data_IF_295858543897
#
_entry.id   IF_295858543897
#
_cell.length_a   1.000
_cell.length_b   1.000
_cell.length_c   1.000
_cell.angle_alpha   90.00
_cell.angle_beta   90.00
_cell.angle_gamma   90.00
#
_symmetry.space_group_name_H-M   'P 1'
#
loop_
_entity.id
_entity.type
_entity.pdbx_description
1 polymer ?
#
# COMPACT_ATOMS: atom_id res chain seq x y z
N UNK A 1 0.28 5.32 23.42
CA UNK A 1 0.30 6.70 23.26
C UNK A 1 -1.05 7.07 23.89
N UNK A 2 -1.33 8.13 24.66
CA UNK A 2 -2.59 8.39 25.10
C UNK A 2 -3.05 9.27 23.96
N UNK A 3 -4.95 9.49 23.86
CA UNK A 3 -5.11 10.67 22.92
C UNK A 3 -4.57 11.87 22.83
N UNK A 4 -4.55 12.57 21.40
CA UNK A 4 -3.36 13.54 21.26
C UNK A 4 -4.06 13.97 20.60
N UNK A 5 -3.99 15.91 21.18
CA UNK A 5 -4.80 17.24 20.67
C UNK A 5 -3.00 17.75 19.61
N UNK A 6 -3.36 17.56 18.53
CA UNK A 6 -2.54 17.73 17.57
C UNK A 6 -2.50 19.41 17.22
N UNK A 7 -0.86 20.32 17.13
CA UNK A 7 -0.80 21.16 16.02
C UNK A 7 -0.08 20.48 14.82
N UNK A 8 -0.36 20.99 13.88
CA UNK A 8 -0.01 20.72 12.55
C UNK A 8 0.93 22.08 12.33
N UNK A 9 1.75 21.33 11.88
CA UNK A 9 2.96 23.04 11.28
C UNK A 9 3.14 22.25 9.65
N UNK A 10 2.91 23.11 8.47
CA UNK A 10 3.33 22.42 7.26
C UNK A 10 4.33 23.71 7.11
N UNK A 11 5.35 23.02 6.50
CA UNK A 11 6.22 24.18 5.75
C UNK A 11 5.96 24.47 4.05
N UNK A 12 6.54 25.54 3.59
CA UNK A 12 6.64 25.62 1.94
C UNK A 12 7.82 26.27 1.51
N UNK A 13 8.49 25.45 0.62
CA UNK A 13 9.51 25.97 -0.02
C UNK A 13 9.32 27.76 -0.86
N UNK A 14 10.02 28.69 -0.32
CA UNK A 14 9.31 29.84 -0.35
C UNK A 14 9.91 30.65 -1.82
N UNK A 15 9.87 30.05 -2.88
CA UNK A 15 9.97 30.06 -4.42
C UNK A 15 8.99 29.69 -5.15
N UNK A 16 7.81 29.50 -4.94
CA UNK A 16 6.67 29.95 -5.86
C UNK A 16 5.34 30.15 -5.69
N UNK A 17 4.85 31.15 -6.62
CA UNK A 17 4.22 32.23 -6.51
C UNK A 17 3.10 32.47 -7.70
N UNK A 18 1.87 31.55 -7.04
CA UNK A 18 0.91 31.35 -8.52
C UNK A 18 0.44 30.65 -7.99
N UNK A 19 0.44 29.27 -8.23
CA UNK A 19 -0.57 28.38 -7.85
C UNK A 19 -0.23 27.43 -6.89
N UNK A 20 -0.34 28.09 -5.59
CA UNK A 20 0.19 27.73 -4.44
C UNK A 20 -1.09 27.49 -3.52
N UNK A 21 -1.80 27.73 -3.49
CA UNK A 21 -3.18 27.34 -2.51
C UNK A 21 -3.75 26.41 -2.36
N UNK A 22 -4.34 25.82 -3.66
CA UNK A 22 -4.50 24.45 -4.35
C UNK A 22 -3.36 23.28 -3.23
N UNK A 23 -2.24 23.49 -3.81
CA UNK A 23 -1.29 22.45 -3.81
C UNK A 23 -1.12 22.07 -1.84
N UNK A 24 -1.00 23.71 -1.39
CA UNK A 24 -0.63 23.38 -0.11
C UNK A 24 -1.96 23.11 0.91
N UNK A 25 -3.37 23.49 0.21
CA UNK A 25 -4.60 23.10 0.99
C UNK A 25 -4.34 21.21 0.79
N UNK A 26 -4.13 20.78 -0.01
CA UNK A 26 -4.37 19.36 -0.61
C UNK A 26 -2.96 18.43 -0.01
N UNK A 27 -1.50 19.25 0.83
CA UNK A 27 -0.63 18.84 1.32
C UNK A 27 -1.04 18.82 2.59
N UNK A 28 -2.03 20.04 3.40
CA UNK A 28 -2.35 20.29 4.97
C UNK A 28 -3.53 19.11 4.84
N UNK A 29 -4.65 19.04 3.87
CA UNK A 29 -5.32 17.78 4.03
C UNK A 29 -5.04 16.82 4.54
N UNK A 30 -4.03 16.14 3.51
CA UNK A 30 -3.09 14.97 3.32
C UNK A 30 -2.67 14.93 4.72
N UNK A 31 -1.87 15.90 5.41
CA UNK A 31 -1.31 15.91 6.44
C UNK A 31 -2.23 16.12 7.83
N UNK A 32 -3.17 16.49 7.61
CA UNK A 32 -4.43 16.64 8.90
C UNK A 32 -5.20 14.68 8.66
N UNK A 33 -5.49 14.30 7.54
CA UNK A 33 -5.79 12.58 7.24
C UNK A 33 -4.72 12.19 7.91
N UNK A 34 -3.73 12.27 7.96
CA UNK A 34 -2.70 10.96 8.51
C UNK A 34 -3.20 11.84 10.01
N UNK A 35 -3.02 12.65 10.60
CA UNK A 35 -3.21 12.51 12.22
C UNK A 35 -4.77 12.34 12.90
N UNK A 36 -5.84 12.47 11.92
CA UNK A 36 -6.99 12.02 11.78
C UNK A 36 -7.40 10.45 11.90
N UNK A 37 -6.64 9.58 11.10
CA UNK A 37 -6.61 7.87 10.88
C UNK A 37 -5.81 8.05 12.25
N UNK A 38 -5.18 8.57 13.07
CA UNK A 38 -4.65 7.92 14.88
C UNK A 38 -5.68 7.87 15.59
N UNK A 39 -6.52 6.84 15.56
CA UNK A 39 -7.67 6.62 17.05
C UNK A 39 -6.99 7.68 17.80
N UNK A 40 -7.88 8.56 18.49
CA UNK A 40 -8.13 9.88 19.32
C UNK A 40 -7.02 10.47 19.37
N UNK A 41 -6.53 10.86 18.13
CA UNK A 41 -5.75 11.94 17.86
C UNK A 41 -6.56 13.05 17.01
N UNK A 42 -6.20 14.33 17.32
CA UNK A 42 -7.75 15.38 16.56
C UNK A 42 -6.23 16.49 16.19
N UNK A 43 -6.07 16.87 15.05
CA UNK A 43 -5.27 18.29 14.51
C UNK A 43 -6.40 19.70 15.98
N UNK A 44 -5.94 20.58 16.08
CA UNK A 44 -6.44 21.39 17.03
C UNK A 44 -6.29 22.57 16.38
N UNK A 45 -5.19 22.89 15.81
CA UNK A 45 -4.63 23.85 14.82
C UNK A 45 -4.14 23.93 13.72
N UNK A 46 -3.83 24.59 12.86
CA UNK A 46 -2.99 24.34 11.47
C UNK A 46 -2.24 25.73 11.41
N UNK A 47 -0.75 25.74 11.48
CA UNK A 47 0.48 26.66 10.69
C UNK A 47 1.06 26.10 9.59
N UNK A 48 0.88 27.00 8.42
CA UNK A 48 1.26 27.06 7.67
C UNK A 48 2.45 28.11 7.49
N UNK A 49 3.86 28.46 7.51
CA UNK A 49 4.94 28.94 7.38
C UNK A 49 5.82 28.83 6.29
N UNK A 50 6.25 29.50 5.44
CA UNK A 50 7.05 29.88 4.26
C UNK A 50 8.36 29.50 5.29
N UNK A 51 9.23 28.64 4.32
CA UNK A 51 10.54 28.04 4.97
C UNK A 51 11.60 28.83 3.45
N UNK A 52 13.09 29.21 3.61
CA UNK A 52 13.96 29.10 2.43
C UNK A 52 14.80 27.91 2.03
N UNK A 53 14.51 27.07 3.20
CA UNK A 53 15.60 26.09 2.96
C UNK A 53 14.66 25.13 4.74
N UNK A 54 13.65 24.16 4.28
CA UNK A 54 13.04 22.76 5.07
C UNK A 54 14.03 21.98 5.28
N UNK A 55 15.16 21.64 4.73
CA UNK A 55 16.32 20.73 4.91
C UNK A 55 17.77 21.38 6.07
N UNK A 56 18.03 22.25 6.28
CA UNK A 56 18.99 22.88 7.27
C UNK A 56 18.70 22.26 8.46
N UNK A 57 19.81 21.99 9.07
CA UNK A 57 19.94 22.24 10.85
C UNK A 57 18.97 22.83 11.60
N UNK A 58 19.17 24.34 11.13
CA UNK A 58 17.95 24.92 11.45
C UNK A 58 16.67 25.44 10.74
N UNK A 59 15.77 24.47 10.92
CA UNK A 59 14.53 24.58 9.90
C UNK A 59 13.93 26.03 10.85
N UNK A 60 13.86 26.71 11.33
CA UNK A 60 13.17 27.86 11.60
C UNK A 60 14.28 28.54 11.61
N UNK A 61 14.22 30.01 10.99
CA UNK A 61 14.49 31.20 11.56
C UNK A 61 14.16 31.69 12.73
N UNK A 62 15.12 32.46 13.77
CA UNK A 62 14.59 33.14 15.63
C UNK A 62 13.39 32.98 15.62
N UNK A 63 13.14 34.00 14.82
CA UNK A 63 11.64 34.64 14.69
C UNK A 63 10.40 33.82 14.57
N UNK A 64 10.38 32.61 13.44
CA UNK A 64 9.45 32.29 13.42
C UNK A 64 9.29 31.19 14.38
N UNK A 65 10.44 30.80 15.08
CA UNK A 65 10.33 29.82 15.94
C UNK A 65 10.07 30.32 17.46
N UNK A 66 10.15 31.52 17.71
CA UNK A 66 9.87 32.42 19.42
C UNK A 66 8.31 32.13 18.60
N UNK A 67 7.71 32.70 17.75
CA UNK A 67 6.28 32.75 17.18
C UNK A 67 5.30 31.71 17.27
N UNK A 68 6.63 30.14 16.92
CA UNK A 68 5.89 28.99 17.38
C UNK A 68 5.87 28.90 18.71
N UNK A 69 6.67 29.06 19.40
CA UNK A 69 7.08 28.86 20.89
C UNK A 69 5.69 29.25 21.98
N UNK A 70 5.69 30.70 21.34
CA UNK A 70 4.43 31.39 22.31
C UNK A 70 2.74 30.60 21.94
N UNK A 71 2.70 30.83 20.78
CA UNK A 71 1.28 30.05 19.84
C UNK A 71 1.40 28.62 20.39
N UNK A 72 2.15 27.93 20.72
CA UNK A 72 2.22 26.54 21.17
C UNK A 72 1.72 26.41 22.76
N UNK A 73 2.53 27.43 23.16
CA UNK A 73 2.22 27.27 25.13
C UNK A 73 1.14 28.12 25.66
N UNK A 74 0.69 28.89 24.43
CA UNK A 74 -0.67 29.66 24.34
C UNK A 74 -1.78 28.81 24.12
N UNK A 75 -1.85 27.65 23.68
CA UNK A 75 -3.13 27.11 22.89
C UNK A 75 -3.18 25.55 23.82
N UNK A 76 -4.08 25.75 25.05
CA UNK A 76 -4.27 25.08 25.47
C UNK A 76 -4.41 23.94 25.33
N UNK A 77 -3.88 22.75 26.08
CA UNK A 77 -4.21 20.94 25.37
C UNK A 77 -3.49 20.13 24.47
N UNK A 78 -2.64 20.95 23.93
CA UNK A 78 -1.50 20.26 22.83
C UNK A 78 -0.79 19.85 23.51
N UNK A 79 -0.94 18.28 23.52
CA UNK A 79 -0.04 17.12 23.47
C UNK A 79 1.12 16.81 22.63
N UNK A 80 1.15 17.46 21.53
CA UNK A 80 1.96 17.23 20.58
C UNK A 80 1.80 18.16 18.92
N UNK A 81 2.64 18.03 18.73
CA UNK A 81 3.77 19.23 17.97
C UNK A 81 3.75 18.14 16.34
N UNK A 82 2.94 17.61 15.34
CA UNK A 82 3.23 17.46 14.35
C UNK A 82 3.63 18.51 12.56
N UNK A 83 4.86 17.97 12.84
CA UNK A 83 5.78 18.63 11.81
C UNK A 83 5.38 17.73 10.21
N UNK A 84 4.75 18.61 9.14
CA UNK A 84 5.01 17.95 7.90
C UNK A 84 6.05 17.99 7.29
N UNK A 85 6.99 17.18 7.42
CA UNK A 85 8.56 17.12 7.07
C UNK A 85 8.62 15.74 6.82
N UNK A 86 9.42 14.95 5.56
CA UNK A 86 10.09 13.95 5.74
C UNK A 86 10.52 13.21 6.79
N UNK A 87 11.72 14.06 7.43
CA UNK A 87 11.75 13.45 8.37
C UNK A 87 12.80 14.45 8.78
N UNK A 88 12.62 14.82 10.37
CA UNK A 88 13.52 16.02 11.14
C UNK A 88 14.43 15.43 11.71
N UNK A 89 15.97 15.93 11.97
CA UNK A 89 17.08 15.70 13.05
C UNK A 89 16.49 15.23 14.51
N UNK A 90 17.47 14.59 14.72
CA UNK A 90 17.54 13.63 15.82
C UNK A 90 17.60 15.20 16.74
N UNK A 91 18.33 16.09 16.44
CA UNK A 91 18.90 17.30 17.38
C UNK A 91 17.55 18.57 17.34
N UNK A 92 17.03 18.46 15.52
CA UNK A 92 16.03 19.12 15.74
C UNK A 92 14.97 18.85 16.75
N UNK A 93 14.40 17.74 16.44
CA UNK A 93 13.44 17.17 17.22
C UNK A 93 13.21 17.43 18.75
N UNK A 94 14.72 17.21 19.46
CA UNK A 94 15.28 17.29 20.92
C UNK A 94 14.67 18.95 21.11
N UNK A 95 15.95 19.71 20.41
CA UNK A 95 15.80 21.27 20.53
C UNK A 95 14.04 21.69 20.44
N UNK A 96 13.55 21.40 19.40
CA UNK A 96 11.44 21.29 19.77
C UNK A 96 10.69 20.79 20.70
N UNK A 97 10.87 19.78 21.22
CA UNK A 97 10.54 18.54 22.72
C UNK A 97 10.80 19.77 23.98
N UNK A 98 12.43 20.28 23.80
CA UNK A 98 12.86 20.99 24.71
C UNK A 98 12.14 22.38 25.28
N UNK A 99 12.17 23.51 23.98
CA UNK A 99 11.26 24.20 23.92
C UNK A 99 9.53 24.17 24.36
N UNK A 100 8.74 23.65 23.49
CA UNK A 100 7.58 23.20 23.31
C UNK A 100 7.21 22.28 24.79
N UNK A 101 8.27 21.66 25.26
CA UNK A 101 7.78 20.79 26.54
C UNK A 101 6.31 19.79 25.93
N UNK A 102 6.07 19.15 24.55
CA UNK A 102 5.41 18.27 24.21
C UNK A 102 6.29 17.97 23.26
N UNK A 103 5.73 16.33 22.68
CA UNK A 103 6.62 15.49 21.85
C UNK A 103 6.24 15.99 20.39
N UNK A 104 7.15 15.88 19.65
CA UNK A 104 7.38 16.49 18.45
C UNK A 104 7.36 15.18 17.17
N UNK A 105 6.35 14.89 16.02
CA UNK A 105 6.53 14.44 14.90
C UNK A 105 6.64 15.23 13.86
N UNK A 106 7.51 13.80 13.25
CA UNK A 106 7.47 14.43 11.66
C UNK A 106 6.83 12.94 10.91
N UNK A 107 6.77 13.38 10.02
CA UNK A 107 5.88 12.74 8.98
C UNK A 107 6.29 11.28 8.60
N UNK A 108 7.23 10.52 8.97
CA UNK A 108 7.98 9.37 9.02
C UNK A 108 7.19 8.63 10.06
N UNK A 109 7.44 9.42 11.56
CA UNK A 109 6.87 8.81 12.80
C UNK A 109 5.41 8.67 12.97
N UNK A 110 4.47 9.58 11.99
CA UNK A 110 3.18 9.51 12.20
C UNK A 110 2.80 8.46 11.36
N UNK A 111 3.22 8.26 10.03
CA UNK A 111 2.81 7.03 9.18
C UNK A 111 3.45 5.73 9.58
N UNK A 112 4.56 5.58 10.55
CA UNK A 112 4.96 4.25 11.29
C UNK A 112 4.09 4.03 12.24
N UNK A 113 3.62 5.11 13.00
CA UNK A 113 2.70 5.09 14.23
C UNK A 113 1.67 4.52 13.43
N UNK A 114 0.68 5.28 12.53
CA UNK A 114 0.09 4.64 12.07
C UNK A 114 -0.16 3.28 11.61
N UNK A 115 0.92 2.74 11.23
CA UNK A 115 1.29 1.13 10.67
C UNK A 115 1.32 -0.04 11.74
N UNK A 116 1.53 0.83 12.49
CA UNK A 116 1.55 -0.06 13.94
C UNK A 116 0.37 -0.48 14.60
N UNK A 117 -0.15 0.74 14.49
CA UNK A 117 -1.78 0.76 14.81
C UNK A 117 -2.81 -0.19 14.05
N UNK A 118 -2.10 -0.44 12.48
CA UNK A 118 -2.81 -1.03 11.84
C UNK A 118 -2.32 -2.58 10.94
N UNK A 119 -1.17 -2.91 11.98
CA UNK A 119 -0.67 -4.20 11.69
C UNK A 119 -1.09 -5.41 12.64
N UNK A 120 -1.91 -6.20 11.70
CA UNK A 120 -2.47 -7.19 12.57
C UNK A 120 -1.93 -8.71 12.21
N UNK A 121 -0.64 -8.70 11.47
CA UNK A 121 0.16 -9.52 10.73
C UNK A 121 1.26 -10.05 11.72
N UNK A 122 1.97 -10.95 11.86
CA UNK A 122 3.22 -11.33 12.33
C UNK A 122 4.01 -10.22 11.28
N UNK A 123 3.79 -10.50 9.92
CA UNK A 123 4.56 -10.23 8.99
C UNK A 123 4.62 -8.58 9.37
N UNK A 124 3.47 -8.23 8.44
CA UNK A 124 3.66 -6.31 9.29
C UNK A 124 4.14 -5.95 10.37
N UNK A 125 4.28 -6.32 11.63
CA UNK A 125 4.56 -6.10 13.07
C UNK A 125 6.30 -6.70 12.97
N UNK A 126 6.29 -6.91 11.92
CA UNK A 126 8.17 -7.47 12.01
C UNK A 126 8.33 -6.06 10.84
N UNK A 127 8.13 -6.25 9.61
CA UNK A 127 8.54 -5.06 8.77
C UNK A 127 8.13 -3.44 9.37
N UNK A 128 7.48 -3.27 10.47
CA UNK A 128 7.05 -2.52 11.19
C UNK A 128 8.80 -1.89 12.39
N UNK A 129 8.92 -3.09 12.74
CA UNK A 129 9.97 -3.49 13.75
C UNK A 129 10.92 -2.83 12.78
N UNK A 130 11.59 -3.43 11.50
CA UNK A 130 12.57 -3.00 10.85
C UNK A 130 12.56 -1.78 10.71
N UNK A 131 11.51 -0.72 9.80
CA UNK A 131 11.09 0.45 9.93
C UNK A 131 11.70 1.23 11.13
N UNK A 132 11.09 0.77 12.07
CA UNK A 132 11.86 1.70 13.65
C UNK A 132 12.91 1.63 13.89
N UNK A 133 13.89 0.49 13.30
CA UNK A 133 15.09 0.49 13.63
C UNK A 133 16.17 1.90 13.60
N UNK A 134 16.05 2.37 12.11
CA UNK A 134 16.86 3.61 11.94
C UNK A 134 16.61 4.68 12.99
N UNK A 135 15.07 4.88 13.40
CA UNK A 135 15.01 5.90 14.22
C UNK A 135 15.31 5.44 15.95
N UNK A 136 15.43 4.16 15.97
CA UNK A 136 16.10 4.10 17.65
C UNK A 136 17.52 4.08 17.60
N UNK A 137 18.46 4.17 16.41
CA UNK A 137 19.45 3.86 16.03
C UNK A 137 20.03 5.63 16.36
N UNK A 138 19.22 6.28 15.60
CA UNK A 138 19.08 7.89 15.46
C UNK A 138 18.91 8.58 16.90
N UNK A 139 17.75 7.91 18.04
CA UNK A 139 17.63 8.26 19.37
C UNK A 139 19.22 8.06 19.75
N UNK A 140 19.57 6.74 20.30
CA UNK A 140 20.68 6.50 20.73
C UNK A 140 21.78 7.05 20.52
N UNK A 141 22.18 7.10 19.43
CA UNK A 141 23.43 8.04 19.07
C UNK A 141 23.61 9.76 19.99
N UNK A 142 22.07 10.40 20.02
CA UNK A 142 21.95 11.79 21.00
C UNK A 142 21.95 10.95 22.21
N UNK A 143 21.40 10.13 22.80
CA UNK A 143 21.46 9.65 24.85
C UNK A 143 22.85 9.82 24.81
N UNK A 144 23.86 9.41 24.54
CA UNK A 144 25.15 9.52 24.07
C UNK A 144 26.17 10.61 24.52
N UNK A 145 25.37 11.81 23.13
CA UNK A 145 26.07 13.12 23.29
C UNK A 145 25.88 13.61 24.30
N UNK A 146 24.86 13.35 25.26
CA UNK A 146 24.57 14.26 26.52
C UNK A 146 25.16 13.56 27.43
N UNK A 147 25.17 12.89 27.40
CA UNK A 147 26.01 11.27 29.01
C UNK A 147 27.31 12.47 28.62
N UNK A 148 28.20 12.30 27.54
CA UNK A 148 29.50 13.28 27.24
C UNK A 148 29.87 14.20 28.02
N UNK A 149 28.79 15.19 28.07
CA UNK A 149 28.43 16.90 28.03
C UNK A 149 28.39 16.86 30.06
N UNK A 150 27.61 15.71 30.49
CA UNK A 150 27.17 16.09 31.66
C UNK A 150 28.35 15.57 32.92
N UNK A 151 29.21 14.90 32.30
CA UNK A 151 30.32 15.01 33.13
C UNK A 151 31.10 13.22 33.72
N UNK A 152 32.06 13.20 32.46
CA UNK A 152 33.03 12.22 33.17
C UNK A 152 32.52 10.66 31.97
N UNK A 153 33.29 10.65 31.31
CA UNK A 153 33.19 9.69 30.41
C UNK A 153 33.20 8.37 30.41
N UNK A 154 32.95 7.84 29.59
CA UNK A 154 32.98 6.18 29.62
C UNK A 154 32.66 5.37 30.83
N UNK A 155 31.57 5.00 31.21
CA UNK A 155 30.94 3.83 32.24
C UNK A 155 31.40 2.66 31.40
N UNK A 156 32.23 1.95 31.41
CA UNK A 156 32.31 1.01 30.96
C UNK A 156 31.95 0.08 31.87
N UNK A 157 31.53 -1.07 31.44
CA UNK A 157 30.20 -2.24 32.31
C UNK A 157 31.68 -3.19 32.50
N UNK A 158 31.51 -3.57 33.84
CA UNK A 158 32.28 -4.59 34.40
C UNK A 158 33.60 -5.05 34.03
N UNK A 159 34.83 -4.17 33.23
CA UNK A 159 36.08 -4.37 32.95
C UNK A 159 35.98 -5.51 31.98
N UNK A 160 34.79 -5.20 30.82
CA UNK A 160 35.31 -5.74 29.24
C UNK A 160 35.34 -4.79 28.08
N UNK A 161 35.80 -3.38 28.49
CA UNK A 161 36.31 -2.32 27.63
C UNK A 161 35.32 -1.71 26.72
N UNK A 162 34.27 -2.49 26.49
CA UNK A 162 32.89 -1.64 25.77
C UNK A 162 32.06 -1.00 26.38
N UNK A 163 31.58 0.32 25.63
CA UNK A 163 30.98 1.45 26.04
C UNK A 163 29.58 0.72 26.08
N UNK A 164 28.43 1.70 26.99
CA UNK A 164 27.46 1.48 27.39
C UNK A 164 26.69 1.69 25.77
N UNK A 165 27.18 2.26 25.22
CA UNK A 165 26.83 2.63 23.50
C UNK A 165 27.36 1.66 22.79
N UNK A 166 28.38 1.02 22.59
CA UNK A 166 28.83 -0.36 22.17
C UNK A 166 27.86 -1.08 22.23
N UNK A 167 27.34 -1.54 23.32
CA UNK A 167 26.73 -2.68 23.92
C UNK A 167 25.44 -2.53 22.97
N UNK A 168 24.41 -1.38 23.15
CA UNK A 168 23.33 -0.97 22.63
C UNK A 168 22.90 -0.76 21.32
N UNK A 169 24.01 -0.72 20.55
CA UNK A 169 24.40 -0.53 19.16
C UNK A 169 24.63 -2.08 18.85
N UNK A 170 25.16 -3.08 19.49
CA UNK A 170 25.27 -4.30 19.14
C UNK A 170 23.88 -5.13 19.32
N UNK A 171 23.20 -4.91 20.41
CA UNK A 171 21.93 -5.22 20.68
C UNK A 171 21.09 -5.20 19.28
N UNK A 172 20.71 -3.54 19.12
CA UNK A 172 19.96 -3.02 18.09
C UNK A 172 20.56 -3.69 16.72
N UNK A 173 21.48 -3.80 16.57
CA UNK A 173 22.11 -4.79 15.48
C UNK A 173 21.81 -5.63 15.33
N UNK A 174 21.59 -7.09 16.22
CA UNK A 174 21.41 -8.58 16.16
C UNK A 174 19.96 -8.31 16.14
N UNK A 175 19.25 -7.27 17.01
CA UNK A 175 17.87 -7.20 17.29
C UNK A 175 16.91 -7.02 14.99
N UNK A 176 17.83 -6.18 14.57
CA UNK A 176 17.54 -6.38 13.18
C UNK A 176 17.73 -7.71 12.41
N UNK A 177 19.13 -7.95 12.70
CA UNK A 177 19.21 -9.51 12.02
C UNK A 177 18.04 -10.19 12.25
N UNK A 178 17.54 -10.57 13.31
CA UNK A 178 16.76 -11.39 14.24
C UNK A 178 15.46 -11.15 12.99
N UNK A 179 15.20 -9.72 13.25
CA UNK A 179 14.04 -9.34 12.40
C UNK A 179 13.63 -9.80 10.63
N UNK A 180 15.01 -9.32 9.94
CA UNK A 180 15.44 -9.53 8.74
C UNK A 180 15.34 -11.43 8.59
N UNK A 181 16.20 -12.09 9.71
CA UNK A 181 15.64 -13.17 9.35
C UNK A 181 14.27 -14.14 9.48
N UNK A 182 13.83 -13.47 10.43
CA UNK A 182 12.28 -14.10 10.82
C UNK A 182 11.44 -13.46 9.54
N UNK A 183 11.90 -12.54 8.46
CA UNK A 183 10.62 -11.95 7.31
C UNK A 183 11.50 -12.64 6.42
N UNK A 184 12.54 -13.43 6.14
CA UNK A 184 12.89 -14.14 5.05
C UNK A 184 12.94 -15.00 5.21
N UNK A 185 12.44 -16.11 6.34
CA UNK A 185 11.55 -17.22 6.34
C UNK A 185 9.84 -16.95 5.80
N UNK A 186 9.16 -15.97 6.29
CA UNK A 186 8.25 -15.93 6.31
C UNK A 186 8.07 -15.67 4.47
N UNK A 187 9.05 -14.73 3.70
CA UNK A 187 9.04 -15.12 2.19
C UNK A 187 8.95 -16.20 2.28
N UNK A 188 10.02 -17.02 2.16
CA UNK A 188 10.02 -18.33 1.86
C UNK A 188 9.28 -19.46 1.78
N UNK A 189 8.08 -19.13 3.20
CA UNK A 189 7.00 -20.12 3.52
C UNK A 189 5.75 -19.39 2.21
N UNK A 190 5.95 -18.22 1.96
CA UNK A 190 5.19 -17.60 1.02
C UNK A 190 5.21 -18.28 -0.76
N UNK A 191 6.51 -18.28 -0.64
CA UNK A 191 6.75 -18.43 -1.76
C UNK A 191 6.19 -20.13 -2.07
N UNK A 192 6.43 -20.87 -0.91
CA UNK A 192 5.89 -22.51 -1.38
C UNK A 192 4.42 -22.72 -1.41
N UNK A 193 3.57 -21.39 -0.57
CA UNK A 193 2.09 -21.57 -0.57
C UNK A 193 2.10 -21.28 -2.10
N UNK A 194 2.67 -20.59 -2.87
CA UNK A 194 2.38 -20.01 -4.08
C UNK A 194 2.62 -20.89 -4.68
N UNK A 195 3.69 -21.74 -4.92
CA UNK A 195 4.26 -22.41 -5.93
C UNK A 195 3.07 -23.64 -5.74
N UNK A 196 2.19 -23.87 -4.97
CA UNK A 196 1.02 -24.84 -4.72
C UNK A 196 -0.19 -23.90 -5.03
N UNK A 197 -0.16 -23.18 -5.04
CA UNK A 197 -1.87 -22.14 -5.84
C UNK A 197 -1.49 -21.76 -7.45
N UNK A 198 -0.25 -22.02 -8.02
CA UNK A 198 0.08 -22.23 -8.94
C UNK A 198 -0.58 -23.69 -9.77
N UNK A 199 -0.34 -24.68 -9.16
CA UNK A 199 -1.31 -26.06 -9.16
C UNK A 199 -2.68 -26.06 -9.49
N UNK A 200 -3.55 -24.85 -9.03
CA UNK A 200 -4.74 -24.70 -8.83
C UNK A 200 -5.50 -23.21 -10.08
N UNK A 201 -4.26 -23.48 -10.68
CA UNK A 201 -4.63 -21.84 -11.89
C UNK A 201 -5.45 -21.33 -11.43
N UNK A 202 -5.83 -20.29 -10.84
CA UNK A 202 -6.54 -19.32 -10.11
C UNK A 202 -5.70 -17.97 -10.51
N UNK A 203 -6.56 -17.02 -11.77
CA UNK A 203 -5.48 -16.11 -11.99
C UNK A 203 -5.93 -15.13 -10.77
N UNK A 204 -4.92 -14.38 -10.61
CA UNK A 204 -4.47 -13.01 -9.70
C UNK A 204 -4.09 -11.93 -10.16
N UNK A 205 -5.40 -10.95 -9.87
CA UNK A 205 -5.20 -9.57 -9.93
C UNK A 205 -4.85 -8.90 -8.64
N UNK A 206 -3.78 -7.89 -8.66
CA UNK A 206 -3.47 -6.84 -7.89
C UNK A 206 -3.92 -5.43 -8.16
N UNK A 207 -4.48 -5.49 -7.29
CA UNK A 207 -5.17 -3.31 -7.26
C UNK A 207 -4.42 -3.15 -6.63
N UNK A 208 -3.73 -1.74 -6.91
CA UNK A 208 -2.68 -1.08 -6.71
C UNK A 208 -3.77 0.67 -7.01
N UNK A 209 -2.71 1.63 -6.22
CA UNK A 209 -3.14 3.27 -6.62
C UNK A 209 -2.93 3.80 -5.07
N UNK A 210 -2.90 4.95 -4.91
CA UNK A 210 -3.00 5.92 -4.00
C UNK A 210 -3.87 5.65 -2.53
N UNK A 211 -3.44 6.07 -1.60
CA UNK A 211 -4.50 5.67 -0.32
C UNK A 211 -5.48 6.28 -0.50
N UNK A 212 -6.55 6.03 -0.04
CA UNK A 212 -7.81 7.12 -0.03
C UNK A 212 -8.39 7.18 -1.66
N UNK A 213 -7.53 6.42 -2.65
CA UNK A 213 -8.23 6.53 -3.91
C UNK A 213 -9.86 5.02 -4.41
N UNK A 214 -9.70 4.54 -3.24
CA UNK A 214 -10.63 3.12 -3.36
C UNK A 214 -10.48 2.62 -3.58
N UNK A 215 -9.54 1.73 -3.93
CA UNK A 215 -8.59 0.20 -4.50
C UNK A 215 -9.99 -0.99 -3.07
N UNK A 216 -9.60 -0.64 -2.01
CA UNK A 216 -10.58 -1.65 -1.26
C UNK A 216 -12.19 -1.28 -1.33
N UNK A 217 -12.53 -0.60 -1.49
CA UNK A 217 -13.83 -0.05 -2.15
C UNK A 217 -14.09 -0.55 -3.28
N UNK A 218 -13.27 -0.71 -4.61
CA UNK A 218 -13.86 -1.35 -5.85
C UNK A 218 -13.55 -3.15 -5.78
N UNK A 219 -12.83 -3.57 -4.64
CA UNK A 219 -12.60 -4.83 -4.43
C UNK A 219 -13.59 -5.74 -3.86
N UNK A 220 -14.26 -4.82 -2.82
CA UNK A 220 -15.75 -4.86 -2.28
C UNK A 220 -17.01 -5.22 -3.39
N UNK A 221 -16.82 -4.42 -4.42
CA UNK A 221 -17.73 -4.24 -5.34
C UNK A 221 -17.87 -5.28 -5.97
N UNK A 222 -16.40 -5.54 -6.68
CA UNK A 222 -16.38 -6.49 -7.46
C UNK A 222 -15.72 -8.12 -6.94
N UNK A 223 -16.36 -8.33 -5.69
CA UNK A 223 -16.56 -9.68 -4.98
C UNK A 223 -17.88 -9.51 -4.34
N UNK A 224 -18.56 -8.88 -3.89
CA UNK A 224 -19.35 -9.24 -3.22
C UNK A 224 -18.73 -9.37 -1.79
N UNK A 225 -18.02 -9.10 -1.78
CA UNK A 225 -17.37 -9.53 0.18
C UNK A 225 -18.14 -8.36 1.00
N UNK A 226 -19.05 -9.09 2.19
CA UNK A 226 -19.92 -8.13 2.86
C UNK A 226 -18.60 -8.10 4.27
N UNK A 227 -17.56 -9.08 4.36
CA UNK A 227 -16.62 -8.80 5.73
C UNK A 227 -15.74 -7.64 5.39
N UNK A 228 -15.69 -7.04 4.24
CA UNK A 228 -14.96 -5.81 3.15
C UNK A 228 -15.31 -4.68 3.91
N UNK A 229 -14.57 -3.91 4.95
CA UNK A 229 -15.20 -2.36 5.60
C UNK A 229 -14.26 -1.58 4.96
N UNK A 230 -14.74 -0.87 3.81
CA UNK A 230 -13.61 0.36 3.24
C UNK A 230 -13.85 1.15 4.18
N UNK A 231 -13.03 2.00 4.63
CA UNK A 231 -12.90 3.22 5.84
C UNK A 231 -11.84 4.39 4.66
N UNK A 232 -12.83 5.21 5.21
CA UNK A 232 -12.20 6.76 4.72
C UNK A 232 -10.45 7.28 5.88
N UNK A 233 -9.79 6.23 5.60
CA UNK A 233 -8.90 6.39 5.97
C UNK A 233 -7.34 6.17 5.63
N UNK A 234 -6.64 6.91 5.67
CA UNK A 234 -5.12 6.49 5.31
C UNK A 234 -4.38 5.13 6.02
N UNK A 235 -4.15 4.47 5.02
CA UNK A 235 -3.13 3.23 5.43
C UNK A 235 -4.32 1.82 6.06
N UNK A 236 -5.73 2.16 5.62
CA UNK A 236 -6.40 1.52 6.07
C UNK A 236 -6.63 0.16 5.90
N UNK A 237 -5.89 -0.04 4.66
CA UNK A 237 -5.21 -1.73 4.20
C UNK A 237 -3.66 -1.78 4.63
N UNK A 238 -2.68 -2.31 5.33
CA UNK A 238 -1.64 -2.38 5.63
C UNK A 238 -1.60 -3.81 4.94
N UNK A 239 -2.20 -4.71 5.50
CA UNK A 239 -1.67 -6.27 5.38
C UNK A 239 -2.19 -6.30 3.62
N UNK A 240 -1.40 -7.19 3.07
CA UNK A 240 -1.68 -7.62 1.65
C UNK A 240 -3.33 -9.01 2.07
N UNK A 241 -4.35 -8.13 1.42
CA UNK A 241 -5.44 -9.47 1.22
C UNK A 241 -5.76 -9.95 0.19
N UNK A 242 -6.74 -10.94 0.42
CA UNK A 242 -6.57 -11.42 -0.82
C UNK A 242 -8.42 -12.38 -0.82
N UNK A 243 -8.99 -11.68 -2.06
CA UNK A 243 -10.70 -12.03 -1.81
C UNK A 243 -11.00 -12.47 -3.24
N UNK A 244 -11.40 -13.68 -3.28
CA UNK A 244 -11.90 -14.55 -4.33
C UNK A 244 -13.06 -13.88 -4.91
N UNK A 245 -13.20 -13.60 -5.97
CA UNK A 245 -14.30 -12.57 -7.05
C UNK A 245 -14.49 -13.74 -8.29
N UNK A 246 -15.56 -13.29 -8.79
CA UNK A 246 -16.13 -14.03 -10.17
C UNK A 246 -16.16 -13.38 -11.48
N UNK A 247 -15.68 -13.46 -12.63
CA UNK A 247 -15.69 -12.82 -13.92
C UNK A 247 -16.93 -13.31 -14.56
N UNK A 248 -17.61 -12.53 -15.45
CA UNK A 248 -18.48 -12.71 -16.15
C UNK A 248 -18.60 -14.33 -16.66
N UNK A 249 -17.51 -14.60 -17.22
CA UNK A 249 -17.04 -15.80 -17.81
C UNK A 249 -17.20 -17.00 -16.76
N UNK A 250 -17.93 -16.70 -15.31
CA UNK A 250 -18.02 -17.51 -14.66
C UNK A 250 -16.24 -18.10 -13.82
N UNK A 251 -15.33 -17.49 -14.45
CA UNK A 251 -14.36 -17.61 -13.97
C UNK A 251 -13.74 -17.15 -12.49
N UNK A 252 -13.02 -17.85 -11.56
CA UNK A 252 -12.70 -17.58 -10.20
C UNK A 252 -11.49 -16.89 -10.61
N UNK A 253 -11.39 -15.51 -9.94
CA UNK A 253 -10.35 -14.89 -9.83
C UNK A 253 -9.94 -14.47 -8.20
N UNK A 254 -8.16 -13.80 -8.36
CA UNK A 254 -8.16 -13.66 -6.66
C UNK A 254 -8.16 -12.55 -6.83
N UNK A 255 -8.73 -11.17 -6.11
CA UNK A 255 -8.42 -9.69 -6.21
C UNK A 255 -7.32 -9.86 -4.74
N UNK A 256 -6.03 -9.14 -5.16
CA UNK A 256 -5.13 -9.04 -4.24
C UNK A 256 -5.68 -7.21 -3.79
N UNK A 257 -6.09 -7.00 -2.65
CA UNK A 257 -5.78 -5.03 -2.08
C UNK A 257 -4.22 -5.25 -1.72
N UNK A 258 -3.83 -4.16 -2.00
CA UNK A 258 -1.68 -3.91 -1.52
C UNK A 258 -2.24 -2.85 -0.66
N UNK A 259 -1.16 -2.26 -0.45
CA UNK A 259 -0.82 -1.35 0.82
C UNK A 259 -0.97 -0.18 -0.42
N UNK A 260 -1.56 1.08 0.11
CA UNK A 260 -1.78 1.95 -0.48
C UNK A 260 -0.78 3.10 -0.53
N UNK A 261 -0.14 3.94 -1.75
CA UNK A 261 0.85 4.86 -2.26
C UNK A 261 0.24 6.21 -1.23
N UNK A 262 1.38 7.06 -0.88
CA UNK A 262 1.11 8.57 0.09
C UNK A 262 2.09 9.51 -0.76
N UNK A 263 1.58 10.72 -0.81
CA UNK A 263 2.54 11.33 -1.41
C UNK A 263 4.13 11.62 -0.78
N UNK A 264 5.09 11.81 -1.08
CA UNK A 264 6.05 11.72 -0.37
C UNK A 264 6.49 10.82 0.98
N UNK A 265 6.52 9.33 0.83
CA UNK A 265 6.55 8.58 1.58
C UNK A 265 7.97 8.63 1.77
N UNK A 266 8.17 8.47 2.91
CA UNK A 266 9.74 8.84 2.79
C UNK A 266 10.62 7.16 2.38
N UNK A 267 11.59 7.31 1.81
CA UNK A 267 12.11 6.42 1.05
C UNK A 267 12.58 4.93 1.85
N UNK A 268 12.96 5.47 3.21
CA UNK A 268 13.41 4.09 4.34
C UNK A 268 12.47 3.37 4.48
N UNK A 269 11.19 3.68 4.68
CA UNK A 269 9.10 3.12 4.76
C UNK A 269 9.18 2.18 3.38
N UNK A 270 9.49 2.89 2.03
CA UNK A 270 9.20 1.91 1.09
C UNK A 270 10.08 0.60 1.21
N UNK A 271 11.59 0.67 1.36
CA UNK A 271 12.12 -0.55 1.65
C UNK A 271 11.72 -1.64 2.64
N UNK A 272 11.37 -1.55 3.76
CA UNK A 272 10.75 -2.11 4.07
C UNK A 272 8.95 -3.12 4.08
N UNK A 273 8.65 -1.80 3.18
CA UNK A 273 7.13 -2.67 2.28
C UNK A 273 7.13 -3.25 0.84
N UNK A 274 8.67 -3.21 0.84
CA UNK A 274 9.21 -3.80 -1.10
C UNK A 274 8.60 -5.25 -1.06
N UNK A 275 9.07 -5.78 0.44
CA UNK A 275 8.55 -6.86 0.60
C UNK A 275 6.90 -7.70 -0.01
N UNK A 276 6.41 -6.70 0.90
CA UNK A 276 4.65 -6.71 0.49
C UNK A 276 3.83 -6.25 -0.99
N UNK A 277 5.15 -5.50 -1.14
CA UNK A 277 4.88 -4.98 -3.02
C UNK A 277 4.97 -6.22 -3.76
N UNK A 278 6.60 -7.28 -3.53
CA UNK A 278 6.68 -8.00 -4.33
C UNK A 278 6.00 -8.91 -4.93
N UNK A 279 4.84 -9.12 -3.93
CA UNK A 279 3.64 -10.20 -4.53
C UNK A 279 3.41 -9.50 -5.89
N UNK A 280 3.40 -8.13 -6.09
CA UNK A 280 2.91 -7.73 -7.44
C UNK A 280 3.35 -8.27 -8.77
N UNK A 281 4.39 -8.66 -8.38
CA UNK A 281 5.32 -9.47 -10.05
C UNK A 281 4.71 -10.37 -10.14
N UNK A 282 3.86 -11.06 -9.54
CA UNK A 282 3.65 -12.27 -9.69
C UNK A 282 1.83 -12.33 -9.60
N UNK A 283 1.31 -11.19 -10.36
CA UNK A 283 0.10 -11.17 -10.44
C UNK A 283 0.09 -11.13 -12.28
N UNK A 284 -1.19 -11.99 -12.46
CA UNK A 284 -1.59 -12.26 -13.86
C UNK A 284 -1.79 -10.92 -14.14
N UNK A 285 -2.34 -10.01 -13.49
CA UNK A 285 -2.76 -8.70 -14.30
C UNK A 285 -2.37 -7.87 -12.87
N UNK A 286 -2.18 -6.41 -13.22
CA UNK A 286 -2.34 -4.98 -12.34
C UNK A 286 -3.68 -4.33 -13.15
N UNK A 287 -4.23 -3.44 -11.74
CA UNK A 287 -5.47 -2.87 -11.84
C UNK A 287 -4.76 -1.43 -10.87
N UNK A 288 -4.09 -0.21 -11.82
CA UNK A 288 -3.81 1.03 -11.18
C UNK A 288 -5.78 1.84 -10.69
N UNK A 289 -5.52 2.07 -9.90
CA UNK A 289 -7.07 2.55 -9.29
C UNK A 289 -6.38 4.27 -9.03
N UNK A 290 -6.77 5.14 -9.89
CA UNK A 290 -6.82 6.12 -9.71
C UNK A 290 -7.87 7.27 -9.08
N UNK A 291 -7.70 8.58 -8.02
CA UNK A 291 -8.83 9.20 -7.83
C UNK A 291 -8.87 10.02 -8.44
N UNK A 292 -9.51 10.21 -9.85
CA UNK A 292 -9.75 11.46 -10.97
C UNK A 292 -9.97 13.07 -10.10
N UNK A 293 -11.02 13.23 -8.86
CA UNK A 293 -11.59 14.07 -8.67
C UNK A 293 -10.07 14.58 -7.75
N UNK A 294 -9.05 14.20 -7.71
CA UNK A 294 -7.60 14.52 -7.16
C UNK A 294 -7.08 15.51 -8.24
N UNK A 295 -6.40 16.89 -8.02
CA UNK A 295 -5.56 17.58 -8.98
C UNK A 295 -4.26 16.94 -9.55
N UNK A 296 -3.74 16.22 -8.14
CA UNK A 296 -2.29 15.80 -8.32
C UNK A 296 -2.52 14.75 -9.57
N UNK A 297 -3.32 14.51 -9.44
CA UNK A 297 -3.71 12.70 -10.26
C UNK A 297 -2.56 12.58 -10.83
N UNK A 298 -2.08 13.06 -12.16
CA UNK A 298 -1.24 13.46 -12.97
C UNK A 298 0.16 12.28 -12.26
N UNK A 299 0.71 13.91 -11.13
CA UNK A 299 1.70 13.58 -10.40
C UNK A 299 2.02 12.06 -9.72
N UNK A 300 0.88 11.94 -8.92
CA UNK A 300 -0.05 10.37 -8.39
C UNK A 300 0.98 8.94 -9.42
N UNK A 301 0.12 9.23 -10.42
CA UNK A 301 0.20 8.05 -11.48
C UNK A 301 1.54 8.62 -12.01
N UNK A 302 2.48 9.15 -12.29
CA UNK A 302 4.46 8.99 -12.20
C UNK A 302 4.41 8.15 -11.15
N UNK A 303 4.52 8.74 -9.96
CA UNK A 303 4.98 8.58 -8.84
C UNK A 303 4.82 6.93 -8.82
N UNK A 304 3.60 6.76 -8.81
CA UNK A 304 3.00 4.97 -9.01
C UNK A 304 4.14 4.18 -9.77
N UNK A 305 4.69 4.92 -10.97
CA UNK A 305 4.77 4.42 -12.30
C UNK A 305 6.53 4.02 -11.78
N UNK A 306 6.87 5.14 -11.31
CA UNK A 306 8.46 5.16 -10.67
C UNK A 306 9.27 3.82 -9.82
N UNK A 307 7.45 3.94 -8.71
CA UNK A 307 7.63 2.74 -7.87
C UNK A 307 7.56 1.67 -8.55
N UNK A 308 6.89 1.14 -9.39
CA UNK A 308 6.53 -0.05 -9.86
C UNK A 308 8.19 -0.32 -10.99
N UNK A 309 8.78 0.64 -11.55
CA UNK A 309 9.84 0.47 -12.37
C UNK A 309 10.87 0.24 -11.75
N UNK A 310 11.00 0.48 -9.87
CA UNK A 310 11.95 0.45 -9.37
C UNK A 310 12.00 -0.87 -8.39
N UNK A 311 10.63 -1.48 -8.26
CA UNK A 311 10.88 -2.57 -7.69
C UNK A 311 11.04 -3.58 -9.30
N UNK A 312 10.99 -3.83 -10.56
CA UNK A 312 11.52 -4.50 -11.61
C UNK A 312 10.32 -5.24 -11.61
N UNK A 313 8.97 -4.66 -11.89
CA UNK A 313 8.05 -5.61 -12.52
C UNK A 313 8.37 -5.67 -14.02
N UNK A 314 7.80 -7.00 -14.14
CA UNK A 314 7.92 -7.63 -15.45
C UNK A 314 7.18 -6.50 -16.76
N UNK A 315 7.94 -6.19 -17.92
CA UNK A 315 7.95 -5.51 -18.82
C UNK A 315 5.91 -5.76 -19.50
N UNK A 316 5.88 -6.88 -19.60
CA UNK A 316 4.74 -7.76 -20.25
C UNK A 316 3.67 -7.55 -19.54
N UNK A 317 3.66 -7.49 -17.33
CA UNK A 317 2.94 -6.92 -16.46
C UNK A 317 2.66 -5.47 -16.53
N UNK A 318 3.38 -4.66 -16.87
CA UNK A 318 3.48 -3.30 -16.96
C UNK A 318 2.16 -2.74 -18.17
N UNK A 319 3.15 -3.09 -19.70
CA UNK A 319 2.08 -3.20 -20.88
C UNK A 319 0.93 -3.79 -20.41
N UNK A 320 0.45 -4.82 -19.78
CA UNK A 320 -1.15 -5.43 -19.28
C UNK A 320 -1.91 -4.65 -18.19
N UNK A 321 -1.34 -3.51 -17.82
CA UNK A 321 -2.12 -2.63 -16.48
C UNK A 321 -3.39 -1.74 -17.29
N UNK A 322 -4.72 -1.91 -16.32
CA UNK A 322 -5.62 -1.98 -16.54
C UNK A 322 -5.14 -0.18 -15.24
N UNK A 323 -5.72 0.84 -15.99
CA UNK A 323 -5.78 2.26 -15.51
C UNK A 323 -7.27 2.83 -15.19
N UNK A 324 -7.56 2.73 -13.91
CA UNK A 324 -9.03 2.78 -13.66
C UNK A 324 -9.30 4.08 -12.72
N UNK A 325 -10.01 4.91 -13.92
CA UNK A 325 -9.96 6.55 -13.08
C UNK A 325 -11.44 6.34 -12.16
N UNK A 326 -11.21 6.06 -11.13
CA UNK A 326 -12.21 6.39 -9.91
C UNK A 326 -12.25 7.25 -9.78
N UNK A 327 -13.99 7.90 -8.81
CA UNK A 327 -14.27 8.66 -7.81
C UNK A 327 -14.88 9.40 -9.09
N UNK A 328 -15.76 9.29 -10.57
CA UNK A 328 -16.19 9.99 -11.35
C UNK A 328 -17.43 10.66 -10.80
N UNK A 329 -18.07 10.22 -9.93
CA UNK A 329 -19.46 10.74 -9.41
C UNK A 329 -19.18 12.25 -8.84
N UNK A 330 -17.83 12.55 -8.70
CA UNK A 330 -17.14 13.64 -7.71
C UNK A 330 -17.12 14.93 -8.55
N UNK A 331 -16.58 14.42 -10.23
CA UNK A 331 -17.07 14.88 -11.66
C UNK A 331 -17.60 15.53 -12.22
N UNK A 332 -18.68 16.52 -12.33
CA UNK A 332 -19.59 16.71 -13.56
C UNK A 332 -18.77 17.08 -15.03
N UNK A 333 -19.81 16.18 -15.62
CA UNK A 333 -19.54 15.91 -17.05
C UNK A 333 -17.88 15.25 -17.25
N UNK A 334 -17.20 14.15 -16.47
CA UNK A 334 -16.11 13.45 -16.50
C UNK A 334 -15.91 13.16 -18.28
N UNK A 335 -15.32 13.26 -19.36
CA UNK A 335 -14.85 12.67 -20.53
C UNK A 335 -13.30 12.08 -20.22
N UNK A 336 -12.81 10.90 -20.31
CA UNK A 336 -12.24 10.58 -20.46
C UNK A 336 -11.12 10.56 -21.48
N UNK A 337 -10.07 11.48 -21.57
CA UNK A 337 -9.22 11.58 -22.28
C UNK A 337 -7.70 11.03 -22.22
N UNK A 338 -7.26 9.85 -21.58
CA UNK A 338 -6.72 9.02 -21.21
C UNK A 338 -7.54 7.90 -22.25
N UNK A 339 -6.17 7.59 -23.51
CA UNK A 339 -6.76 6.30 -23.95
C UNK A 339 -6.63 4.48 -23.39
N UNK A 340 -7.73 3.85 -23.58
CA UNK A 340 -7.80 2.89 -22.66
C UNK A 340 -8.02 2.84 -21.32
N UNK A 341 -7.92 4.03 -20.65
CA UNK A 341 -8.47 4.20 -19.21
C UNK A 341 -9.82 3.86 -18.85
N UNK A 342 -10.13 3.31 -17.87
CA UNK A 342 -11.73 3.27 -17.28
C UNK A 342 -12.68 4.41 -16.47
N UNK A 343 -13.18 4.98 -16.76
CA UNK A 343 -14.33 5.80 -15.87
C UNK A 343 -15.41 5.04 -14.96
N UNK A 344 -15.05 4.97 -13.95
CA UNK A 344 -16.05 4.16 -13.17
C UNK A 344 -16.13 5.05 -11.90
N UNK A 345 -17.12 4.86 -10.78
CA UNK A 345 -17.29 5.09 -9.74
C UNK A 345 -17.86 3.96 -8.80
N UNK A 346 -16.55 3.14 -8.15
CA UNK A 346 -16.69 2.39 -7.15
C UNK A 346 -17.85 2.32 -6.09
N UNK A 347 -18.09 3.56 -5.67
CA UNK A 347 -18.89 3.95 -4.14
C UNK A 347 -20.66 3.45 -5.28
N UNK A 348 -21.44 4.11 -6.20
CA UNK A 348 -21.80 4.15 -6.60
C UNK A 348 -22.15 2.86 -7.56
N UNK A 349 -21.12 2.07 -7.62
CA UNK A 349 -20.94 0.88 -8.39
C UNK A 349 -21.37 1.11 -9.96
N UNK A 350 -20.86 2.21 -10.35
CA UNK A 350 -21.28 2.79 -11.87
C UNK A 350 -19.98 2.14 -12.98
N UNK A 351 -19.90 1.75 -13.81
CA UNK A 351 -18.92 1.48 -14.95
C UNK A 351 -18.13 0.27 -14.87
N UNK A 352 -18.37 -0.18 -13.43
CA UNK A 352 -17.79 -2.14 -13.07
C UNK A 352 -18.25 -3.10 -14.19
N UNK A 353 -19.15 -3.35 -15.02
CA UNK A 353 -19.57 -3.87 -16.29
C UNK A 353 -18.65 -3.99 -17.26
N UNK A 354 -18.08 -2.77 -17.61
CA UNK A 354 -16.91 -2.19 -18.56
C UNK A 354 -15.93 -2.77 -17.89
N UNK A 355 -15.35 -2.46 -16.79
CA UNK A 355 -14.21 -2.81 -15.77
C UNK A 355 -13.96 -4.52 -15.98
N UNK A 356 -14.93 -5.18 -15.63
CA UNK A 356 -15.06 -6.34 -15.40
C UNK A 356 -14.67 -7.46 -16.54
N UNK A 357 -15.36 -6.34 -17.60
CA UNK A 357 -15.14 -7.23 -19.32
C UNK A 357 -13.95 -7.45 -19.58
N UNK A 358 -13.18 -5.86 -19.15
CA UNK A 358 -11.63 -5.72 -20.41
C UNK A 358 -11.23 -6.26 -19.33
N UNK A 359 -11.12 -6.48 -17.65
CA UNK A 359 -10.47 -7.49 -16.97
C UNK A 359 -10.28 -8.94 -17.15
N UNK A 360 -11.44 -9.39 -17.80
CA UNK A 360 -11.84 -10.95 -18.49
C UNK A 360 -10.55 -11.10 -19.14
N UNK A 361 -11.24 -10.04 -20.61
CA UNK A 361 -10.15 -10.17 -21.90
C UNK A 361 -8.71 -10.36 -21.87
N UNK A 362 -8.54 -9.20 -20.69
CA UNK A 362 -6.85 -9.61 -20.54
C UNK A 362 -6.16 -10.49 -19.85
N UNK A 363 -7.47 -11.11 -18.37
CA UNK A 363 -7.04 -12.20 -17.67
C UNK A 363 -6.88 -13.59 -18.69
N UNK A 364 -7.52 -13.77 -19.78
CA UNK A 364 -7.74 -14.70 -20.74
C UNK A 364 -6.55 -15.00 -21.04
N UNK A 365 -5.90 -13.90 -21.74
CA UNK A 365 -5.15 -13.28 -23.13
C UNK A 365 -3.61 -13.80 -22.05
N UNK A 366 -3.33 -13.14 -20.79
CA UNK A 366 -2.27 -13.26 -20.19
C UNK A 366 -2.36 -14.71 -19.49
N UNK A 367 -3.20 -15.23 -19.17
CA UNK A 367 -2.88 -16.80 -18.70
C UNK A 367 -3.14 -17.59 -19.77
N UNK A 368 -2.81 -17.29 -21.21
CA UNK A 368 -3.20 -18.49 -22.53
C UNK A 368 -3.97 -19.10 -22.21
N UNK A 369 -5.02 -19.01 -21.50
CA UNK A 369 -6.66 -19.65 -21.63
C UNK A 369 -7.37 -19.71 -22.55
N UNK A 370 -8.18 -20.60 -23.51
CA UNK A 370 -8.83 -20.58 -23.95
C UNK A 370 -10.48 -20.69 -24.30
N UNK A 371 -11.30 -19.99 -24.79
CA UNK A 371 -12.69 -20.56 -24.67
C UNK A 371 -12.99 -21.63 -25.52
N UNK A 372 -13.59 -22.55 -25.35
CA UNK A 372 -13.52 -24.15 -26.90
C UNK A 372 -14.75 -24.63 -26.41
N UNK A 373 -15.83 -25.07 -27.26
CA UNK A 373 -16.44 -25.78 -26.93
C UNK A 373 -16.67 -26.96 -27.02
N UNK A 374 -16.83 -28.01 -26.61
CA UNK A 374 -16.53 -29.94 -26.57
C UNK A 374 -17.54 -30.66 -26.39
N UNK A 375 -18.12 -31.21 -27.72
CA UNK A 375 -19.04 -32.07 -27.25
C UNK A 375 -18.23 -33.18 -26.30
N UNK A 376 -18.57 -33.79 -25.19
CA UNK A 376 -18.91 -34.35 -23.92
C UNK A 376 -19.64 -35.66 -23.88
N UNK A 377 -19.55 -36.89 -23.98
CA UNK A 377 -20.42 -37.80 -23.45
C UNK A 377 -20.48 -38.13 -22.36
N UNK A 378 -22.33 -37.50 -21.59
CA UNK A 378 -22.62 -37.72 -20.46
C UNK A 378 -22.36 -39.42 -19.67
N UNK A 379 -22.39 -40.38 -20.68
CA UNK A 379 -21.83 -41.46 -20.03
C UNK A 379 -20.18 -41.72 -19.67
N UNK A 380 -19.83 -40.71 -19.59
CA UNK A 380 -18.11 -40.89 -18.92
C UNK A 380 -18.47 -39.94 -18.14
N UNK A 381 -16.74 -39.88 -18.05
CA UNK A 381 -16.24 -38.81 -16.88
C UNK A 381 -15.66 -37.70 -17.38
N UNK A 382 -16.16 -37.43 -18.84
CA UNK A 382 -15.93 -36.44 -19.43
C UNK A 382 -16.07 -34.95 -18.80
N UNK A 383 -17.33 -34.92 -18.49
CA UNK A 383 -18.16 -33.87 -17.82
C UNK A 383 -17.53 -33.59 -16.09
N UNK A 384 -17.48 -34.46 -15.76
CA UNK A 384 -16.56 -34.28 -14.22
C UNK A 384 -15.63 -34.06 -14.45
N UNK A 385 -14.68 -34.22 -15.32
CA UNK A 385 -13.09 -33.84 -15.63
C UNK A 385 -13.20 -32.46 -15.43
N UNK A 386 -13.87 -31.88 -16.61
CA UNK A 386 -14.01 -30.52 -16.94
C UNK A 386 -14.34 -29.91 -15.96
N UNK A 387 -15.36 -30.15 -14.82
CA UNK A 387 -15.42 -29.44 -13.33
C UNK A 387 -14.50 -28.97 -12.82
N UNK A 388 -13.30 -30.10 -13.03
CA UNK A 388 -12.70 -30.31 -11.95
C UNK A 388 -11.25 -29.40 -12.37
N UNK A 389 -11.38 -29.58 -13.63
CA UNK A 389 -9.62 -28.92 -14.75
C UNK A 389 -10.13 -27.57 -15.55
N UNK A 390 -11.19 -27.23 -15.49
CA UNK A 390 -11.93 -25.95 -16.62
C UNK A 390 -12.82 -25.53 -15.98
N UNK A 391 -12.93 -24.41 -16.17
CA UNK A 391 -14.30 -23.02 -16.00
C UNK A 391 -15.33 -23.73 -16.92
N UNK A 392 -16.37 -24.05 -16.61
CA UNK A 392 -17.35 -24.46 -17.15
C UNK A 392 -18.52 -23.34 -17.50
N UNK A 393 -18.16 -22.53 -18.56
CA UNK A 393 -19.64 -21.85 -18.67
C UNK A 393 -21.26 -21.82 -19.21
N UNK A 394 -21.46 -22.51 -20.20
CA UNK A 394 -22.96 -23.39 -20.28
C UNK A 394 -22.88 -25.01 -21.01
N UNK A 395 -23.82 -25.81 -19.95
CA UNK A 395 -23.74 -26.88 -20.45
C UNK A 395 -24.87 -27.07 -21.18
N UNK A 396 -24.96 -27.38 -22.65
CA UNK A 396 -26.58 -27.46 -23.58
C UNK A 396 -26.77 -28.93 -23.79
N UNK A 397 -27.74 -29.67 -23.42
CA UNK A 397 -27.96 -31.05 -23.32
C UNK A 397 -28.69 -31.69 -24.21
N UNK A 398 -28.18 -32.32 -24.85
CA UNK A 398 -28.79 -33.36 -26.19
C UNK A 398 -29.09 -34.66 -25.70
N UNK A 399 -30.09 -34.76 -25.50
CA UNK A 399 -31.08 -35.96 -24.41
C UNK A 399 -31.36 -37.05 -25.81
N UNK A 400 -31.44 -37.07 -26.88
CA UNK A 400 -31.24 -37.74 -27.86
C UNK A 400 -29.93 -38.48 -28.26
N UNK A 401 -28.94 -38.01 -27.98
CA UNK A 401 -27.94 -38.48 -28.50
C UNK A 401 -26.27 -38.68 -27.05
N UNK A 402 -27.13 -38.45 -25.95
CA UNK A 402 -26.63 -39.18 -24.53
C UNK A 402 -25.43 -38.23 -24.39
N UNK A 403 -25.03 -37.08 -25.40
CA UNK A 403 -24.33 -36.19 -25.26
C UNK A 403 -24.60 -34.35 -24.92
N UNK A 404 -23.60 -34.01 -24.70
CA UNK A 404 -24.04 -32.18 -24.56
C UNK A 404 -22.49 -31.57 -24.77
N UNK A 405 -22.81 -30.37 -25.36
CA UNK A 405 -22.41 -29.40 -25.91
C UNK A 405 -21.82 -28.48 -24.18
N UNK A 406 -20.73 -28.14 -24.34
CA UNK A 406 -20.07 -27.54 -23.52
C UNK A 406 -18.94 -26.50 -23.78
N UNK A 407 -19.31 -25.71 -22.96
CA UNK A 407 -18.43 -24.46 -23.73
C UNK A 407 -17.61 -24.62 -22.03
N UNK A 408 -16.06 -24.75 -22.34
CA UNK A 408 -15.32 -24.33 -21.23
C UNK A 408 -14.30 -23.99 -21.85
N UNK A 409 -13.44 -22.90 -20.26
CA UNK A 409 -12.83 -22.35 -20.40
C UNK A 409 -11.53 -22.91 -19.92
N UNK A 410 -10.26 -23.64 -20.91
CA UNK A 410 -9.66 -24.09 -20.07
C UNK A 410 -8.05 -23.73 -20.72
N UNK A 411 -6.70 -24.35 -19.95
CA UNK A 411 -5.86 -23.66 -20.31
C UNK A 411 -5.16 -24.89 -21.51
N UNK A 412 -4.12 -24.41 -22.41
CA UNK A 412 -3.75 -25.13 -23.24
C UNK A 412 -3.08 -26.08 -22.93
N UNK A 413 -2.47 -26.36 -21.42
CA UNK A 413 -1.49 -27.48 -21.30
C UNK A 413 -2.74 -28.03 -20.54
N UNK A 414 -4.40 -28.47 -19.76
CA UNK A 414 -5.12 -29.11 -19.39
C UNK A 414 -5.99 -29.36 -20.76
N UNK A 415 -6.19 -28.64 -21.72
CA UNK A 415 -6.87 -29.39 -23.03
C UNK A 415 -6.15 -30.34 -23.80
N UNK A 416 -4.26 -30.45 -23.61
CA UNK A 416 -3.56 -31.26 -24.08
C UNK A 416 -3.79 -32.48 -23.37
N UNK A 417 -4.00 -32.36 -21.88
CA UNK A 417 -4.55 -33.50 -21.00
C UNK A 417 -5.87 -34.05 -21.33
N UNK A 418 -6.60 -33.80 -21.31
CA UNK A 418 -8.55 -33.69 -21.72
C UNK A 418 -8.05 -34.55 -23.34
N UNK A 419 -7.46 -34.01 -24.40
CA UNK A 419 -7.30 -34.87 -25.66
C UNK A 419 -6.64 -35.86 -25.11
N UNK A 420 -5.67 -36.14 -24.57
CA UNK A 420 -4.75 -37.46 -24.15
C UNK A 420 -5.59 -38.41 -23.49
N UNK A 421 -6.24 -38.13 -22.78
CA UNK A 421 -7.14 -38.72 -22.04
C UNK A 421 -8.82 -39.31 -22.84
N UNK A 422 -9.11 -38.36 -23.12
CA UNK A 422 -10.57 -38.40 -23.76
C UNK A 422 -10.72 -38.40 -25.40
N UNK A 423 -9.65 -37.43 -26.27
CA UNK A 423 -9.78 -37.46 -27.41
C UNK A 423 -9.17 -38.94 -28.59
N UNK A 424 -9.10 -39.93 -27.57
CA UNK A 424 -8.84 -41.61 -28.29
C UNK A 424 -9.93 -42.22 -28.08
N UNK A 425 -11.13 -41.99 -29.35
CA UNK A 425 -12.31 -42.84 -30.04
C UNK A 425 -13.06 -42.19 -30.35
#
# INVERSE_FOLDING_TARGET
MSAGLVLLITMLPGSWSGTISAFTELMMAEAVGLVNTLDNWRVVDKIILSTKTPEKKKIFGKGNFQLLTEKIRQTAGITAVFMNVERLSPLSEREFEDAWGVKVFDRYSIVLHIFRCNARTKEAKLQISLAEMPLLRSRLKNEMANLDQQGGGSRYIGGSGETLYEVQQRLLKEREMKIRSALAKLQKKRHLLRSQRKHKEFPVISVLGYTNCGKTTLIKALTGDSGLQPRNQLFATLDVTVHAGQLPCRMTVLYVDTIGFLSQLPHQLIDSFSATLEDIKHSDLLVHVRDISHPETVNQKANVLNVLKNLQIPDQLLSSMIEVHNKTDLINNYECLEPGALPISALEERGLDKLTKVVEEEIIKSTGKQILDLKVNLSTNQLSWLYKEATVQEVQVNADEGSALVSVIISTAAYGRYKKLFGGR
#
